data_IF_270572038485
#
_entry.id   IF_270572038485
#
_cell.length_a   1.000
_cell.length_b   1.000
_cell.length_c   1.000
_cell.angle_alpha   90.00
_cell.angle_beta   90.00
_cell.angle_gamma   90.00
#
_symmetry.space_group_name_H-M   'P 1'
#
loop_
_entity.id
_entity.type
_entity.pdbx_description
1 polymer ?
#
# COMPACT_ATOMS: atom_id res chain seq x y z
N UNK A 1 -18.57 -4.49 -14.23
CA UNK A 1 -17.56 -5.93 -14.33
C UNK A 1 -16.74 -4.74 -12.87
N UNK A 2 -16.46 -5.69 -11.44
CA UNK A 2 -15.63 -4.99 -10.48
C UNK A 2 -14.47 -3.96 -10.82
N UNK A 3 -14.19 -3.49 -10.07
CA UNK A 3 -12.76 -2.29 -10.57
C UNK A 3 -11.98 -3.04 -9.31
N UNK A 4 -10.90 -3.00 -9.83
CA UNK A 4 -9.86 -2.81 -8.36
C UNK A 4 -8.96 -1.92 -8.14
N UNK A 5 -8.89 -1.14 -7.19
CA UNK A 5 -7.85 -0.41 -6.67
C UNK A 5 -7.12 -0.89 -5.35
N UNK A 6 -5.89 0.03 -5.48
CA UNK A 6 -5.06 0.16 -4.64
C UNK A 6 -3.95 0.96 -4.40
N UNK A 7 -3.29 1.31 -3.40
CA UNK A 7 -1.79 2.28 -3.64
C UNK A 7 -0.72 1.61 -4.18
N UNK A 8 0.25 2.89 -4.25
CA UNK A 8 1.46 2.53 -4.41
C UNK A 8 2.81 1.83 -3.92
N UNK A 9 2.05 1.43 -2.31
CA UNK A 9 2.71 1.18 -1.85
C UNK A 9 2.79 -1.04 -2.19
N UNK A 10 1.87 -1.28 -3.22
CA UNK A 10 1.41 -2.03 -3.76
C UNK A 10 3.07 -2.92 -4.97
N UNK A 11 3.93 -1.65 -4.99
CA UNK A 11 4.87 -1.85 -6.02
C UNK A 11 4.71 -3.03 -7.20
N UNK A 12 3.27 -2.69 -7.90
CA UNK A 12 2.67 -3.26 -9.14
C UNK A 12 3.36 -2.59 -10.21
N UNK A 13 3.80 -3.05 -10.78
CA UNK A 13 4.44 -2.51 -11.97
C UNK A 13 3.41 -1.93 -13.29
N UNK A 14 3.50 -0.71 -13.47
CA UNK A 14 2.36 0.12 -14.42
C UNK A 14 2.38 -0.49 -15.24
N UNK A 15 2.79 -1.30 -15.87
CA UNK A 15 2.44 -2.64 -17.25
C UNK A 15 1.15 -3.31 -16.97
N UNK A 16 1.65 -4.22 -16.15
CA UNK A 16 1.20 -5.12 -15.45
C UNK A 16 -0.71 -4.50 -14.46
N UNK A 17 -0.31 -3.16 -13.86
CA UNK A 17 -1.64 -2.47 -13.37
C UNK A 17 -2.34 -1.85 -14.93
N UNK A 18 -1.79 -1.69 -15.84
CA UNK A 18 -2.46 -1.44 -16.98
C UNK A 18 -3.46 -2.26 -17.57
N UNK A 19 -2.69 -3.67 -18.13
CA UNK A 19 -3.19 -4.95 -18.66
C UNK A 19 -4.07 -5.90 -17.63
N UNK A 20 -4.39 -5.36 -16.56
CA UNK A 20 -5.56 -5.74 -15.63
C UNK A 20 -6.28 -4.77 -15.36
N UNK A 21 -6.07 -3.26 -15.70
CA UNK A 21 -7.29 -2.54 -15.39
C UNK A 21 -7.94 -2.58 -14.10
N UNK A 22 -6.22 -1.79 -13.19
CA UNK A 22 -6.30 -2.15 -12.02
C UNK A 22 -5.49 -0.42 -11.64
N UNK A 23 -6.26 0.30 -10.79
CA UNK A 23 -6.11 1.85 -10.52
C UNK A 23 -5.18 1.78 -9.35
N UNK A 24 -4.15 2.41 -9.30
CA UNK A 24 -2.89 2.81 -8.36
C UNK A 24 -3.18 3.93 -8.19
N UNK A 25 -3.35 4.22 -6.15
CA UNK A 25 -3.72 5.79 -5.80
C UNK A 25 -2.64 5.72 -5.36
N UNK A 26 -1.12 6.99 -5.91
CA UNK A 26 -0.11 7.38 -5.32
C UNK A 26 -0.56 7.82 -3.78
N UNK A 27 0.72 7.30 -2.98
CA UNK A 27 1.21 7.87 -1.56
C UNK A 27 1.64 9.13 -1.79
N UNK A 28 2.17 9.51 -0.50
CA UNK A 28 3.56 10.81 -0.55
C UNK A 28 4.31 10.71 -0.21
N UNK A 29 5.83 10.86 -0.61
CA UNK A 29 6.66 11.01 0.22
C UNK A 29 7.10 12.53 -0.17
N UNK A 30 7.65 12.77 1.60
CA UNK A 30 8.08 14.16 1.92
C UNK A 30 9.58 14.55 1.94
N UNK A 31 10.20 15.22 1.36
CA UNK A 31 11.60 15.64 1.66
C UNK A 31 11.78 17.35 2.10
N UNK A 32 11.73 17.46 3.60
CA UNK A 32 11.62 18.42 4.05
C UNK A 32 10.35 19.16 3.68
N UNK A 33 10.14 20.13 3.32
CA UNK A 33 9.27 20.99 2.58
C UNK A 33 8.75 20.58 0.98
N UNK A 34 9.32 20.04 0.56
CA UNK A 34 9.14 19.08 -0.58
C UNK A 34 7.93 17.94 -0.55
N UNK A 35 7.10 17.77 -1.32
CA UNK A 35 6.11 16.69 -1.48
C UNK A 35 5.94 16.16 -2.54
N UNK A 36 6.09 14.87 -2.99
CA UNK A 36 5.90 13.74 -4.16
C UNK A 36 5.15 12.97 -3.98
N UNK A 37 3.94 12.54 -5.54
CA UNK A 37 2.93 11.58 -5.58
C UNK A 37 4.08 10.80 -5.90
N UNK A 38 4.21 9.10 -5.32
CA UNK A 38 4.70 8.32 -5.50
C UNK A 38 4.85 7.37 -6.61
N UNK A 39 5.96 7.30 -7.49
CA UNK A 39 5.72 6.27 -9.01
C UNK A 39 5.48 7.66 -9.99
N UNK A 40 4.76 8.74 -9.41
CA UNK A 40 4.40 9.65 -10.69
C UNK A 40 5.39 10.97 -10.34
N UNK A 41 5.50 11.59 -9.45
CA UNK A 41 6.56 12.92 -9.38
C UNK A 41 7.89 12.40 -9.18
N UNK A 42 8.31 11.18 -8.50
CA UNK A 42 9.33 10.82 -7.87
C UNK A 42 9.28 9.40 -8.53
N UNK A 43 10.42 9.43 -9.42
CA UNK A 43 10.77 7.45 -9.65
C UNK A 43 11.66 7.10 -8.55
N UNK A 44 11.89 5.48 -8.42
CA UNK A 44 12.35 4.82 -7.77
C UNK A 44 13.90 5.39 -7.55
N UNK A 45 14.05 5.23 -8.65
CA UNK A 45 15.80 6.04 -9.08
C UNK A 45 16.29 7.21 -8.38
N UNK A 46 14.89 8.41 -8.78
CA UNK A 46 15.58 9.46 -8.14
C UNK A 46 15.26 9.38 -6.65
N UNK A 47 14.07 8.65 -6.11
CA UNK A 47 14.08 8.57 -4.79
C UNK A 47 15.21 8.36 -3.90
N UNK A 48 16.34 6.98 -4.12
CA UNK A 48 17.35 6.75 -4.06
C UNK A 48 18.48 7.47 -3.54
N UNK A 49 18.93 8.22 -5.39
CA UNK A 49 19.77 9.18 -5.59
C UNK A 49 19.50 10.56 -4.41
N UNK A 50 18.02 11.20 -4.23
CA UNK A 50 18.07 12.12 -3.27
C UNK A 50 17.75 11.65 -2.23
N UNK A 51 17.78 10.43 -1.76
CA UNK A 51 18.11 9.58 -0.21
C UNK A 51 19.65 9.77 0.21
N UNK A 52 20.32 9.57 -1.05
CA UNK A 52 21.94 9.64 -0.38
C UNK A 52 22.52 10.75 -0.84
N UNK A 53 22.07 11.77 -1.12
CA UNK A 53 22.07 13.40 -1.52
C UNK A 53 21.63 13.80 -0.15
N UNK A 54 19.98 14.09 0.14
CA UNK A 54 19.51 14.51 1.02
C UNK A 54 20.23 14.43 2.75
N UNK A 55 20.76 15.45 3.36
CA UNK A 55 20.37 15.52 4.85
C UNK A 55 19.24 14.71 5.82
N UNK A 56 18.38 15.50 4.99
CA UNK A 56 16.80 15.00 5.37
C UNK A 56 16.22 13.84 4.88
N UNK A 57 15.84 13.09 5.89
CA UNK A 57 15.26 11.85 5.77
C UNK A 57 13.88 12.20 4.99
N UNK A 58 13.69 11.35 4.59
CA UNK A 58 11.88 11.21 3.83
C UNK A 58 11.48 11.14 4.96
N UNK A 59 9.62 11.66 4.92
CA UNK A 59 8.75 10.92 5.82
C UNK A 59 7.80 10.53 4.74
N UNK A 60 6.73 10.12 5.29
CA UNK A 60 5.72 9.46 3.83
C UNK A 60 4.42 9.97 4.65
N UNK A 61 3.23 9.99 4.29
CA UNK A 61 1.72 9.99 4.27
C UNK A 61 1.02 9.30 3.08
N UNK A 62 -0.36 9.29 3.92
CA UNK A 62 -1.50 9.17 2.46
C UNK A 62 -1.70 9.80 2.01
N UNK A 63 -2.65 9.40 0.81
CA UNK A 63 -3.45 10.71 -0.15
C UNK A 63 -4.50 11.06 0.76
N UNK A 64 -4.72 12.03 0.18
CA UNK A 64 -5.87 12.64 1.17
C UNK A 64 -7.36 12.31 0.77
N UNK A 65 -8.45 12.08 1.88
CA UNK A 65 -9.28 11.69 1.79
C UNK A 65 -9.91 12.11 0.45
N UNK A 66 -10.07 12.87 0.07
CA UNK A 66 -11.02 13.74 -1.11
C UNK A 66 -10.14 13.01 -2.50
N UNK A 67 -8.88 12.91 -2.52
CA UNK A 67 -8.45 11.64 -3.33
C UNK A 67 -8.67 10.75 -4.03
N UNK A 68 -9.36 9.96 -3.14
CA UNK A 68 -10.13 8.64 -3.01
C UNK A 68 -11.13 8.40 -2.82
N UNK A 69 -12.06 9.99 -2.66
CA UNK A 69 -13.54 9.88 -3.37
C UNK A 69 -13.46 10.32 -4.81
N UNK A 70 -12.39 11.33 -5.14
CA UNK A 70 -12.39 11.50 -7.01
C UNK A 70 -12.67 10.42 -7.23
N UNK A 71 -11.07 9.94 -7.32
CA UNK A 71 -10.80 8.41 -8.23
C UNK A 71 -12.17 7.43 -7.79
N UNK A 72 -12.38 6.66 -6.75
CA UNK A 72 -13.88 6.03 -6.78
C UNK A 72 -15.18 6.58 -7.41
N UNK A 73 -15.49 7.92 -7.01
CA UNK A 73 -16.92 8.90 -8.05
C UNK A 73 -15.90 8.43 -9.40
N UNK A 74 -15.25 8.58 -10.45
CA UNK A 74 -14.77 8.28 -11.09
C UNK A 74 -14.83 7.00 -11.62
N UNK A 75 -14.40 6.04 -11.02
CA UNK A 75 -14.54 4.64 -11.31
C UNK A 75 -16.46 4.46 -11.58
N UNK A 76 -16.96 5.03 -10.56
CA UNK A 76 -18.48 4.65 -10.32
C UNK A 76 -19.73 5.06 -11.58
N UNK A 77 -18.22 5.93 -12.39
CA UNK A 77 -19.06 5.71 -13.74
C UNK A 77 -19.33 5.02 -14.96
N UNK A 78 -18.43 4.38 -14.59
CA UNK A 78 -18.54 2.93 -15.38
C UNK A 78 -18.74 1.25 -14.39
N UNK A 79 -18.47 1.59 -13.31
CA UNK A 79 -19.04 0.24 -12.38
C UNK A 79 -20.00 0.46 -11.01
N UNK A 80 -20.61 -0.18 -11.02
CA UNK A 80 -21.51 -0.10 -9.83
C UNK A 80 -20.92 -1.05 -8.28
N UNK A 81 -20.04 -1.23 -8.37
CA UNK A 81 -19.09 -2.47 -7.72
C UNK A 81 -17.37 -1.72 -7.79
N UNK A 82 -16.81 -1.69 -6.25
CA UNK A 82 -15.12 -1.64 -6.60
C UNK A 82 -14.53 -2.21 -5.39
N UNK A 83 -13.86 -2.84 -5.66
CA UNK A 83 -12.95 -3.98 -4.60
C UNK A 83 -11.52 -3.12 -4.45
N UNK A 84 -11.56 -2.45 -3.18
CA UNK A 84 -10.25 -1.49 -3.12
C UNK A 84 -9.19 -2.41 -1.79
N UNK A 85 -7.71 -2.18 -2.48
CA UNK A 85 -7.19 -3.78 -1.23
C UNK A 85 -5.82 -2.51 -0.97
N UNK A 86 -5.78 -2.04 0.19
CA UNK A 86 -4.68 -0.99 0.71
C UNK A 86 -3.59 -2.06 1.43
N UNK A 87 -2.70 -1.08 1.55
CA UNK A 87 -1.22 -1.45 2.83
C UNK A 87 -2.48 -1.71 3.89
N UNK A 88 -1.35 -2.65 4.78
CA UNK A 88 -1.54 -2.75 5.92
C UNK A 88 -1.76 -1.56 6.61
N UNK A 89 -3.03 -1.38 8.11
CA UNK A 89 -3.34 -0.70 9.11
C UNK A 89 -2.33 -0.50 10.02
N UNK A 90 -1.51 -1.72 10.07
CA UNK A 90 -0.63 -1.61 10.48
C UNK A 90 0.75 -0.97 10.96
N UNK A 91 0.82 -0.69 9.42
CA UNK A 91 1.98 0.29 8.56
C UNK A 91 1.77 1.83 7.88
N UNK A 92 0.63 1.81 7.43
CA UNK A 92 -0.02 3.01 7.50
C UNK A 92 -1.90 3.29 7.91
N UNK A 93 -1.94 4.81 7.68
CA UNK A 93 -3.35 4.99 8.06
C UNK A 93 -3.93 4.95 6.52
N UNK A 94 -3.59 4.59 5.11
CA UNK A 94 -4.16 4.67 4.32
C UNK A 94 -5.54 3.74 3.88
N UNK A 95 -5.51 2.32 4.52
CA UNK A 95 -6.99 2.03 4.94
C UNK A 95 -8.05 2.74 5.29
N UNK A 96 -7.94 3.40 6.50
CA UNK A 96 -8.73 3.99 7.07
C UNK A 96 -9.36 5.46 6.21
N UNK A 97 -8.01 6.61 5.64
CA UNK A 97 -8.21 7.26 4.92
C UNK A 97 -9.29 7.06 3.82
N UNK A 98 -9.10 5.99 2.97
CA UNK A 98 -10.10 5.18 1.83
C UNK A 98 -11.45 5.12 2.65
N UNK A 99 -11.51 4.68 3.40
CA UNK A 99 -12.94 4.87 4.16
C UNK A 99 -13.43 6.02 4.40
N UNK A 100 -13.00 7.00 5.07
CA UNK A 100 -13.04 8.37 4.77
C UNK A 100 -13.64 9.13 3.55
N UNK A 101 -12.70 8.51 2.70
CA UNK A 101 -12.60 9.15 1.05
C UNK A 101 -14.41 8.78 0.58
N UNK A 102 -14.81 7.35 1.00
CA UNK A 102 -15.99 7.01 0.78
C UNK A 102 -17.11 7.81 1.26
N UNK A 103 -17.08 7.86 2.45
CA UNK A 103 -18.08 8.91 3.23
C UNK A 103 -18.20 10.18 2.26
N UNK A 104 -17.20 10.89 1.55
CA UNK A 104 -17.12 12.12 0.64
C UNK A 104 -17.79 11.59 -0.19
N UNK A 105 -18.14 10.40 -0.95
CA UNK A 105 -18.27 10.31 -2.37
C UNK A 105 -20.04 10.82 -2.83
N UNK A 106 -19.93 11.44 -3.88
CA UNK A 106 -21.25 11.79 -4.28
C UNK A 106 -22.19 11.13 -5.32
N UNK A 107 -21.09 10.07 -5.61
CA UNK A 107 -22.15 8.92 -6.81
C UNK A 107 -22.54 7.57 -5.78
N UNK A 108 -23.37 7.00 -6.30
CA UNK A 108 -23.55 5.67 -5.81
C UNK A 108 -22.94 4.44 -6.19
N UNK A 109 -21.90 4.09 -5.60
CA UNK A 109 -21.29 2.57 -5.65
C UNK A 109 -21.23 1.91 -4.60
N UNK A 110 -20.71 0.89 -4.80
CA UNK A 110 -20.57 0.19 -3.72
C UNK A 110 -19.21 -0.24 -3.88
N UNK A 111 -18.51 0.15 -2.46
CA UNK A 111 -16.86 0.52 -2.41
C UNK A 111 -16.67 -0.68 -1.25
N UNK A 112 -15.63 -1.59 -1.17
CA UNK A 112 -15.46 -2.68 -0.17
C UNK A 112 -14.05 -2.55 -0.19
N UNK A 113 -13.34 -2.15 1.08
CA UNK A 113 -12.36 -1.33 1.09
C UNK A 113 -11.19 -2.48 2.07
N UNK A 114 -10.49 -3.23 1.86
CA UNK A 114 -9.67 -4.32 2.23
C UNK A 114 -8.16 -3.95 2.27
N UNK A 115 -8.25 -4.51 4.13
CA UNK A 115 -6.66 -4.29 4.78
C UNK A 115 -6.22 -5.47 4.31
N UNK A 116 -5.10 -5.49 3.03
CA UNK A 116 -4.07 -6.89 2.98
C UNK A 116 -3.75 -7.27 3.97
N UNK A 117 -3.50 -6.76 5.48
CA UNK A 117 -2.38 -6.91 6.51
C UNK A 117 -0.81 -7.34 5.58
N UNK A 118 -0.39 -7.19 4.68
CA UNK A 118 0.41 -7.16 3.32
C UNK A 118 1.44 -6.00 3.52
N UNK A 119 1.85 -5.96 2.54
CA UNK A 119 3.34 -4.54 1.87
C UNK A 119 3.97 -5.13 0.65
N UNK A 120 4.32 -3.81 -0.01
CA UNK A 120 5.25 -4.19 -1.13
C UNK A 120 4.55 -5.05 -2.44
N UNK A 121 5.44 -6.24 -2.74
CA UNK A 121 5.12 -6.96 -3.87
C UNK A 121 3.69 -8.60 -3.21
N UNK A 122 3.89 -8.30 -1.89
CA UNK A 122 2.75 -9.03 -1.32
C UNK A 122 1.40 -8.59 -1.48
N UNK A 123 1.23 -7.37 -1.12
CA UNK A 123 -0.09 -6.36 -1.66
C UNK A 123 0.02 -6.90 -2.56
N UNK A 124 0.78 -6.06 -3.85
CA UNK A 124 0.61 -6.45 -5.30
C UNK A 124 0.27 -7.78 -5.48
N UNK A 125 0.74 -8.97 -5.30
CA UNK A 125 0.22 -10.44 -5.94
C UNK A 125 -1.37 -10.54 -5.24
N UNK A 126 -1.71 -10.15 -4.14
CA UNK A 126 -3.06 -10.48 -3.86
C UNK A 126 -4.00 -9.34 -4.50
N UNK A 127 -3.72 -7.86 -4.97
CA UNK A 127 -4.15 -7.66 -6.11
C UNK A 127 -4.42 -7.80 -6.65
N UNK A 128 -3.65 -8.34 -8.20
CA UNK A 128 -3.17 -8.98 -9.14
C UNK A 128 -4.11 -10.31 -9.22
N UNK A 129 -4.45 -10.94 -8.49
CA UNK A 129 -5.31 -11.91 -7.97
C UNK A 129 -6.19 -11.77 -8.06
N UNK A 130 -6.67 -10.93 -7.22
CA UNK A 130 -8.39 -10.02 -7.29
C UNK A 130 -8.40 -9.34 -8.69
N UNK A 131 -7.04 -8.91 -9.46
CA UNK A 131 -7.84 -8.27 -10.57
C UNK A 131 -7.95 -9.62 -11.63
N UNK A 132 -7.41 -10.49 -11.87
CA UNK A 132 -7.92 -11.37 -12.84
C UNK A 132 -8.84 -12.34 -12.54
N UNK A 133 -9.56 -12.54 -10.72
CA UNK A 133 -10.61 -12.95 -10.71
C UNK A 133 -11.92 -11.99 -11.57
N UNK A 134 -11.69 -10.67 -11.20
CA UNK A 134 -12.75 -9.88 -11.80
C UNK A 134 -13.27 -9.64 -12.73
N UNK A 135 -11.71 -9.64 -13.30
CA UNK A 135 -11.88 -9.77 -14.84
C UNK A 135 -12.50 -11.14 -15.45
N UNK A 136 -12.22 -11.85 -15.05
CA UNK A 136 -13.04 -13.29 -14.93
C UNK A 136 -14.64 -13.50 -14.60
N UNK A 137 -14.92 -12.14 -14.19
CA UNK A 137 -16.78 -11.95 -14.16
C UNK A 137 -17.06 -12.40 -12.24
N UNK A 138 -16.09 -12.62 -11.65
CA UNK A 138 -16.25 -12.44 -10.11
C UNK A 138 -16.95 -11.54 -9.52
N UNK A 139 -18.37 -11.55 -8.70
CA UNK A 139 -18.89 -10.27 -8.19
C UNK A 139 -18.19 -10.41 -7.09
N UNK A 140 -18.05 -8.72 -6.44
CA UNK A 140 -17.90 -8.02 -5.11
C UNK A 140 -17.84 -9.07 -3.78
N UNK A 141 -18.75 -9.55 -3.79
CA UNK A 141 -19.28 -10.59 -2.67
C UNK A 141 -18.37 -12.06 -2.66
N UNK A 142 -17.75 -12.29 -4.06
CA UNK A 142 -16.88 -13.19 -4.38
C UNK A 142 -15.90 -12.71 -3.78
N UNK A 143 -15.46 -11.62 -4.53
CA UNK A 143 -13.84 -11.42 -4.00
C UNK A 143 -13.90 -10.93 -2.64
N UNK A 144 -14.54 -10.97 -1.60
CA UNK A 144 -14.93 -10.23 -0.23
C UNK A 144 -14.53 -11.93 -0.07
N UNK A 145 -15.09 -13.07 -0.20
CA UNK A 145 -15.01 -14.12 0.17
C UNK A 145 -13.75 -14.89 0.17
N UNK A 146 -13.30 -14.66 -1.22
CA UNK A 146 -11.72 -15.14 -1.60
C UNK A 146 -10.63 -14.63 -0.81
N UNK A 147 -10.60 -13.74 -0.24
CA UNK A 147 -9.48 -12.54 -0.36
C UNK A 147 -8.85 -13.23 0.81
N UNK A 148 -9.57 -13.48 1.97
CA UNK A 148 -8.51 -14.01 3.39
C UNK A 148 -7.82 -15.15 2.89
N UNK A 149 -8.52 -16.18 2.13
CA UNK A 149 -7.59 -17.33 1.82
C UNK A 149 -7.16 -17.03 0.89
N UNK A 150 -6.72 -16.05 -0.26
CA UNK A 150 -5.67 -15.02 -0.83
C UNK A 150 -4.58 -14.78 0.04
N UNK A 151 -4.85 -14.26 1.07
CA UNK A 151 -3.99 -13.54 2.15
C UNK A 151 -2.65 -14.59 2.79
N UNK A 152 -3.53 -15.30 3.03
CA UNK A 152 -3.63 -16.93 4.07
C UNK A 152 -2.13 -17.42 3.13
N UNK A 153 -2.24 -17.37 1.69
CA UNK A 153 -0.89 -17.91 1.51
C UNK A 153 0.17 -16.83 0.56
N UNK A 154 0.33 -15.90 0.94
CA UNK A 154 0.95 -14.85 0.34
C UNK A 154 1.92 -15.11 1.89
N UNK A 155 3.47 -15.24 1.22
CA UNK A 155 4.58 -15.33 2.29
C UNK A 155 5.87 -14.06 1.84
N UNK A 156 5.67 -12.82 2.95
CA UNK A 156 6.56 -12.05 2.54
C UNK A 156 7.84 -12.29 3.53
N UNK A 157 9.28 -12.76 2.66
CA UNK A 157 10.44 -12.34 3.63
C UNK A 157 11.04 -11.34 3.11
N UNK A 158 11.87 -10.70 4.13
CA UNK A 158 13.00 -10.00 3.35
C UNK A 158 13.96 -9.81 4.61
N UNK A 159 14.72 -9.37 3.87
CA UNK A 159 16.26 -9.17 4.51
C UNK A 159 16.94 -7.91 4.35
N UNK A 160 17.02 -6.89 5.41
CA UNK A 160 17.90 -5.76 5.38
C UNK A 160 19.18 -5.37 5.77
N UNK A 161 19.61 -4.43 5.25
CA UNK A 161 21.22 -4.33 5.37
C UNK A 161 21.11 -3.69 6.78
N UNK A 162 20.45 -2.87 6.89
CA UNK A 162 19.77 -2.12 8.38
C UNK A 162 18.51 -1.88 8.42
N UNK A 163 18.34 -2.09 9.73
CA UNK A 163 16.85 -1.96 10.58
C UNK A 163 16.82 0.03 10.63
N UNK A 164 18.04 0.50 10.44
CA UNK A 164 17.99 2.10 10.13
C UNK A 164 16.86 2.55 10.72
N UNK A 165 16.44 2.69 9.13
CA UNK A 165 15.21 3.06 8.30
C UNK A 165 14.00 2.32 8.49
N UNK A 166 13.63 1.34 8.99
CA UNK A 166 12.31 1.16 9.74
C UNK A 166 12.29 1.49 11.31
N UNK A 167 13.24 1.57 12.14
CA UNK A 167 13.49 1.98 12.91
C UNK A 167 13.18 3.56 13.21
N UNK A 168 13.58 4.46 12.52
CA UNK A 168 13.33 5.91 12.59
C UNK A 168 12.23 6.39 11.67
N UNK A 169 11.36 5.40 10.81
CA UNK A 169 10.34 5.13 10.42
C UNK A 169 9.61 5.01 11.23
N UNK A 170 9.56 4.76 12.42
CA UNK A 170 8.53 4.03 13.46
C UNK A 170 8.04 2.59 12.71
N UNK A 171 8.45 1.87 11.88
CA UNK A 171 7.66 0.78 11.68
C UNK A 171 8.62 -0.73 11.70
N UNK A 172 9.44 -0.46 12.83
CA UNK A 172 10.25 -1.27 13.52
C UNK A 172 9.65 -2.01 14.80
N UNK A 173 8.95 -1.21 15.37
CA UNK A 173 8.04 -1.50 16.67
C UNK A 173 6.48 -1.88 16.68
N UNK A 174 6.15 -2.62 17.19
CA UNK A 174 4.59 -3.18 17.40
C UNK A 174 4.26 -1.55 18.03
N UNK A 175 2.95 -1.19 17.33
CA UNK A 175 2.28 -0.10 17.53
C UNK A 175 1.82 0.10 18.59
N UNK A 176 2.08 1.27 19.69
CA UNK A 176 1.82 1.16 21.32
C UNK A 176 2.53 0.30 22.36
N UNK A 177 3.66 0.07 22.17
CA UNK A 177 4.21 -1.30 22.99
C UNK A 177 5.76 -0.99 23.23
N UNK A 178 6.64 -0.28 22.51
CA UNK A 178 7.49 0.41 22.48
C UNK A 178 8.52 -0.69 21.85
N UNK A 179 8.02 -2.08 22.47
CA UNK A 179 8.54 -3.31 22.15
C UNK A 179 9.18 -3.92 20.42
N UNK A 180 10.31 -3.97 19.92
CA UNK A 180 10.47 -4.29 18.59
C UNK A 180 9.54 -5.66 18.03
N UNK A 181 8.87 -5.75 16.60
CA UNK A 181 8.57 -6.43 16.00
C UNK A 181 9.31 -7.48 15.75
N UNK A 182 10.57 -7.85 16.07
CA UNK A 182 12.03 -8.32 15.75
C UNK A 182 12.47 -8.28 16.87
N UNK A 183 12.98 -9.50 17.53
CA UNK A 183 13.36 -9.60 19.15
C UNK A 183 15.12 -9.00 18.92
N UNK A 184 15.42 -8.16 19.76
CA UNK A 184 16.68 -7.67 19.86
C UNK A 184 17.47 -8.92 20.24
N UNK A 185 17.37 -10.34 20.20
CA UNK A 185 18.00 -11.29 21.32
C UNK A 185 18.49 -12.41 20.03
N UNK A 186 18.20 -12.42 18.74
CA UNK A 186 18.96 -13.42 17.58
C UNK A 186 20.66 -12.88 18.00
N UNK A 187 21.03 -12.97 18.35
CA UNK A 187 22.79 -13.34 18.10
C UNK A 187 23.66 -13.58 17.41
N UNK A 188 22.94 -14.41 16.00
CA UNK A 188 23.60 -14.87 15.19
C UNK A 188 23.66 -14.04 13.90
N UNK A 189 23.27 -12.73 14.01
CA UNK A 189 23.69 -11.59 13.25
C UNK A 189 24.71 -10.86 13.70
N UNK A 190 25.96 -10.27 12.77
CA UNK A 190 27.40 -10.13 13.24
C UNK A 190 27.33 -8.59 13.32
N UNK A 191 26.31 -7.94 12.87
CA UNK A 191 26.19 -6.28 12.34
C UNK A 191 25.60 -5.91 14.01
N UNK A 192 25.71 -6.76 14.90
CA UNK A 192 24.93 -5.95 16.09
C UNK A 192 26.23 -5.16 16.95
N UNK A 193 27.49 -5.54 16.47
CA UNK A 193 28.40 -4.99 17.46
C UNK A 193 29.08 -4.08 17.61
N UNK A 194 29.13 -3.35 16.75
CA UNK A 194 29.64 -1.63 16.48
C UNK A 194 28.42 -0.39 16.39
N UNK A 195 28.42 -0.44 17.76
CA UNK A 195 28.14 1.07 18.18
C UNK A 195 28.96 1.21 19.68
#
# INVERSE_FOLDING_TARGET
MVKIVTDSVSDIPPEVASELDITVIPLNVHFGTETYRDGIDLSRTEFYEKLQSSSVLPKTSSAPPALFAEVFGQLAETTGEIFAVFLSHKFSTTWEVARQGIELMKSKCRVEVIDSTLAAMGQGLLVIEMARLASSGASLDRLKNDVAGVISRIQVRATLDTLKYLAMGGRAYRQGTGVPSISPEDKSYPGYQRW
#
